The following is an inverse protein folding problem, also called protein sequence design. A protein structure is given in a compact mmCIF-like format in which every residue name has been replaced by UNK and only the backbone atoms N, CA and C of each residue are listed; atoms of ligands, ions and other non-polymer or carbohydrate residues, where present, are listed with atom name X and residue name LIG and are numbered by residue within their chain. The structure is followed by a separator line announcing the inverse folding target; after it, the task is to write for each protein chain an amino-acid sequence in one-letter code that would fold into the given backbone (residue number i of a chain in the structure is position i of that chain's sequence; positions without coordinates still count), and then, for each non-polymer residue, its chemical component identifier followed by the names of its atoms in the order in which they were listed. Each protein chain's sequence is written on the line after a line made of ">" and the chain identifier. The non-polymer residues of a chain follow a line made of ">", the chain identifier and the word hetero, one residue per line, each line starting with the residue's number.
data_IF_788281887366
#
_entry.id   IF_788281887366
#
_cell.length_a   1.000
_cell.length_b   1.000
_cell.length_c   1.000
_cell.angle_alpha   90.00
_cell.angle_beta   90.00
_cell.angle_gamma   90.00
#
_symmetry.space_group_name_H-M   'P 1'
#
loop_
_entity.id
_entity.type
_entity.pdbx_description
1 polymer ?
#
# COMPACT_ATOMS: atom_id res chain seq x y z
N UNK A 1 25.05 -38.54 11.11
CA UNK A 1 23.77 -37.45 10.55
C UNK A 1 24.54 -36.08 10.74
N UNK A 2 25.33 -35.30 9.78
CA UNK A 2 25.69 -34.01 9.66
C UNK A 2 24.37 -33.50 9.76
N UNK A 3 24.46 -32.35 10.37
CA UNK A 3 22.94 -31.39 11.19
C UNK A 3 23.43 -30.17 9.81
N UNK A 4 22.51 -30.39 9.33
CA UNK A 4 22.23 -29.18 7.91
C UNK A 4 22.29 -27.84 8.66
N UNK A 5 23.13 -26.77 8.23
CA UNK A 5 23.27 -25.41 8.73
C UNK A 5 22.04 -24.90 8.47
N UNK A 6 21.52 -24.54 9.54
CA UNK A 6 20.94 -22.94 9.59
C UNK A 6 20.13 -22.79 8.01
N UNK A 7 18.73 -23.74 7.99
CA UNK A 7 17.93 -22.50 7.16
C UNK A 7 17.53 -20.94 7.41
N UNK A 8 17.89 -20.25 7.35
CA UNK A 8 17.34 -18.86 8.19
C UNK A 8 16.26 -18.57 7.40
N UNK A 9 14.66 -18.55 8.41
CA UNK A 9 13.75 -17.99 7.83
C UNK A 9 13.48 -16.71 7.43
N UNK A 10 14.58 -16.24 7.65
CA UNK A 10 14.38 -14.60 7.26
C UNK A 10 15.54 -14.16 6.51
N UNK A 11 15.76 -13.61 5.34
CA UNK A 11 16.57 -12.65 4.86
C UNK A 11 16.33 -11.02 4.99
N UNK A 12 17.85 -10.59 6.07
CA UNK A 12 18.10 -8.82 6.13
C UNK A 12 18.47 -8.03 5.47
N UNK A 13 18.63 -6.99 4.93
CA UNK A 13 19.13 -6.10 4.05
C UNK A 13 19.79 -5.09 5.09
N UNK A 14 21.02 -4.99 4.89
CA UNK A 14 21.67 -3.40 6.11
C UNK A 14 20.69 -2.41 5.02
N UNK A 15 20.78 -1.17 5.55
CA UNK A 15 19.98 -0.38 4.86
C UNK A 15 20.95 0.70 5.69
N UNK A 16 21.30 1.87 5.07
CA UNK A 16 22.09 3.36 5.16
C UNK A 16 21.26 3.95 6.58
N UNK A 17 20.36 4.11 6.13
CA UNK A 17 18.97 5.00 6.95
C UNK A 17 17.96 4.37 7.81
N UNK A 18 17.48 4.65 8.88
CA UNK A 18 16.18 4.35 9.05
C UNK A 18 15.16 4.13 7.66
N UNK A 19 14.12 2.99 8.08
CA UNK A 19 13.39 2.90 6.63
C UNK A 19 12.18 3.07 7.23
N UNK A 20 11.34 4.58 6.45
CA UNK A 20 10.15 4.98 6.71
C UNK A 20 9.15 3.90 6.12
N UNK A 21 9.00 3.41 4.88
CA UNK A 21 8.13 2.57 4.16
C UNK A 21 8.73 1.57 3.00
N UNK A 22 8.06 0.48 3.04
CA UNK A 22 8.27 -0.49 2.42
C UNK A 22 7.05 -0.95 1.37
N UNK A 23 7.40 -1.54 -0.09
CA UNK A 23 6.28 -1.21 -0.85
C UNK A 23 6.80 -2.54 -1.95
N UNK A 24 6.09 -3.97 -1.85
CA UNK A 24 6.27 -4.73 -3.19
C UNK A 24 5.48 -4.04 -4.36
N UNK A 25 5.70 -4.17 -5.26
CA UNK A 25 5.48 -3.65 -6.84
C UNK A 25 4.63 -5.04 -6.99
N UNK A 26 3.49 -4.73 -6.57
CA UNK A 26 1.70 -5.68 -6.86
C UNK A 26 1.56 -6.04 -8.35
N UNK A 27 1.88 -5.59 -9.34
CA UNK A 27 2.21 -5.68 -10.73
C UNK A 27 3.24 -6.71 -11.70
N UNK A 28 2.77 -7.37 -12.42
CA UNK A 28 3.70 -8.17 -13.06
C UNK A 28 4.93 -7.36 -13.60
N UNK A 29 5.86 -7.21 -13.18
CA UNK A 29 6.97 -6.23 -14.03
C UNK A 29 7.82 -7.31 -15.13
N UNK A 30 7.31 -8.75 -15.54
CA UNK A 30 7.93 -9.17 -16.47
C UNK A 30 9.19 -10.43 -16.39
N UNK A 31 9.72 -9.78 -14.98
CA UNK A 31 11.22 -10.62 -14.29
C UNK A 31 10.36 -11.90 -13.32
N UNK A 32 11.20 -12.57 -13.12
CA UNK A 32 10.66 -13.71 -12.43
C UNK A 32 11.17 -13.31 -10.86
N UNK A 33 11.51 -12.37 -10.74
CA UNK A 33 11.97 -11.91 -8.85
C UNK A 33 10.97 -10.57 -9.37
N UNK A 34 10.50 -10.84 -7.54
CA UNK A 34 10.00 -9.50 -7.22
C UNK A 34 10.21 -7.98 -7.22
N UNK A 35 9.78 -7.25 -7.83
CA UNK A 35 10.11 -6.27 -7.07
C UNK A 35 9.89 -5.41 -5.98
N UNK A 36 10.73 -4.81 -5.21
CA UNK A 36 10.83 -4.34 -4.24
C UNK A 36 11.09 -2.79 -3.91
N UNK A 37 10.12 -1.61 -3.41
CA UNK A 37 11.20 -0.79 -2.87
C UNK A 37 10.49 -0.11 -1.67
N UNK A 38 12.09 0.18 -0.85
CA UNK A 38 11.83 1.35 0.30
C UNK A 38 12.30 2.45 0.19
N UNK A 39 11.62 3.43 1.13
CA UNK A 39 12.05 4.77 1.07
C UNK A 39 12.54 5.15 2.80
N UNK A 40 13.69 5.73 2.56
CA UNK A 40 14.87 6.09 3.54
C UNK A 40 13.99 7.68 3.90
N UNK A 41 15.13 8.51 4.94
CA UNK A 41 14.83 9.72 5.09
C UNK A 41 15.13 10.59 4.32
N UNK A 42 16.14 10.39 2.93
CA UNK A 42 16.23 11.31 1.69
C UNK A 42 16.41 10.59 0.04
N UNK A 43 16.02 9.06 0.24
CA UNK A 43 16.11 8.06 -0.86
C UNK A 43 14.93 7.16 -0.84
N UNK A 44 15.26 6.48 -1.97
CA UNK A 44 14.07 5.02 -2.61
C UNK A 44 15.30 4.56 -2.95
N UNK A 45 15.20 3.29 -2.53
CA UNK A 45 15.96 1.88 -3.27
C UNK A 45 14.77 1.23 -3.48
N UNK A 46 15.12 0.81 -5.06
CA UNK A 46 14.26 0.19 -5.89
C UNK A 46 15.39 -1.46 -5.88
N UNK A 47 14.85 -2.42 -5.05
CA UNK A 47 15.89 -3.57 -5.53
C UNK A 47 14.79 -4.97 -5.80
N UNK A 48 15.16 -6.11 -6.29
CA UNK A 48 14.52 -7.27 -6.87
C UNK A 48 14.84 -8.18 -5.73
N UNK A 49 13.76 -8.92 -5.16
CA UNK A 49 14.03 -10.41 -4.38
C UNK A 49 13.14 -11.57 -5.17
N UNK A 50 14.22 -12.18 -5.69
CA UNK A 50 14.05 -13.41 -5.80
C UNK A 50 14.05 -14.99 -4.71
N UNK A 51 12.96 -15.70 -4.90
CA UNK A 51 12.57 -16.70 -3.91
C UNK A 51 12.83 -17.87 -4.95
N UNK A 52 13.50 -18.52 -3.82
CA UNK A 52 13.81 -20.27 -3.96
C UNK A 52 12.38 -20.96 -4.50
N UNK A 53 12.33 -21.44 -5.78
CA UNK A 53 11.35 -22.05 -6.51
C UNK A 53 12.15 -23.70 -6.72
N UNK A 54 11.28 -24.62 -7.05
CA UNK A 54 11.37 -25.85 -7.23
C UNK A 54 12.44 -26.04 -8.55
N UNK A 55 12.48 -25.50 -8.96
CA UNK A 55 13.14 -25.00 -10.43
C UNK A 55 14.90 -24.53 -10.42
N UNK A 56 14.83 -23.38 -9.54
CA UNK A 56 15.49 -22.13 -9.49
C UNK A 56 17.06 -22.43 -8.75
N UNK A 57 18.06 -22.20 -9.34
CA UNK A 57 19.66 -22.31 -8.86
C UNK A 57 19.60 -21.39 -7.35
N UNK A 58 18.63 -20.99 -6.76
CA UNK A 58 18.50 -19.53 -6.00
C UNK A 58 18.30 -20.61 -4.38
N UNK A 59 19.61 -20.16 -3.69
CA UNK A 59 19.01 -21.15 -2.10
C UNK A 59 18.48 -20.12 -1.71
N UNK A 60 17.34 -20.07 -1.17
CA UNK A 60 16.28 -19.13 -0.01
C UNK A 60 16.17 -18.38 -0.90
N UNK A 61 16.35 -16.85 -0.41
CA UNK A 61 16.06 -15.48 -0.78
C UNK A 61 17.13 -15.31 -0.93
N UNK A 62 17.07 -14.14 -2.21
CA UNK A 62 18.07 -13.63 -2.76
C UNK A 62 17.46 -11.99 -2.54
N UNK A 63 18.34 -10.91 -2.39
CA UNK A 63 18.39 -9.67 -2.32
C UNK A 63 18.94 -9.23 -3.54
N UNK A 64 18.92 -7.87 -4.73
CA UNK A 64 19.60 -6.80 -5.37
C UNK A 64 18.99 -5.65 -5.68
N UNK A 65 20.11 -4.86 -5.22
CA UNK A 65 19.48 -3.21 -5.38
C UNK A 65 19.77 -3.14 -6.98
N UNK A 66 18.60 -2.74 -7.54
CA UNK A 66 18.90 -2.26 -9.12
C UNK A 66 18.88 -0.94 -8.76
N UNK A 67 18.76 -0.34 -8.15
CA UNK A 67 18.81 1.68 -8.17
C UNK A 67 18.89 2.06 -7.28
N UNK A 68 19.43 3.61 -6.77
CA UNK A 68 18.91 4.21 -5.47
C UNK A 68 18.59 5.62 -6.01
N UNK A 69 17.33 6.07 -5.59
CA UNK A 69 16.77 7.54 -6.05
C UNK A 69 16.96 8.50 -5.11
N UNK A 70 17.52 9.73 -5.07
CA UNK A 70 17.81 10.69 -4.36
C UNK A 70 16.35 11.54 -4.55
N UNK A 71 15.67 11.01 -3.20
CA UNK A 71 14.59 11.79 -2.97
C UNK A 71 14.84 13.61 -2.44
N UNK A 72 15.66 13.88 -1.51
CA UNK A 72 16.07 14.72 -0.30
C UNK A 72 14.97 14.93 0.88
N UNK A 73 14.04 14.65 0.44
CA UNK A 73 13.24 14.33 1.66
C UNK A 73 12.76 12.73 1.79
N UNK A 74 12.41 12.66 3.89
CA UNK A 74 11.41 11.78 4.32
C UNK A 74 10.24 10.90 3.42
N UNK A 75 10.80 10.49 3.00
CA UNK A 75 9.29 9.23 1.91
C UNK A 75 8.63 8.72 3.30
N UNK A 76 7.42 9.11 3.00
CA UNK A 76 6.31 8.10 3.93
C UNK A 76 5.44 6.97 3.38
N UNK A 77 5.11 7.37 1.69
CA UNK A 77 4.76 6.38 1.27
C UNK A 77 5.17 5.93 -0.10
N UNK A 78 4.71 5.03 -0.58
CA UNK A 78 5.28 4.33 -1.85
C UNK A 78 4.03 3.77 -2.86
N UNK A 79 3.80 3.67 -3.82
CA UNK A 79 2.76 3.45 -5.21
C UNK A 79 3.60 3.02 -6.01
N UNK A 80 3.62 1.95 -6.48
CA UNK A 80 4.22 1.01 -8.08
C UNK A 80 3.00 2.08 -8.70
N UNK A 81 3.36 1.88 -10.14
CA UNK A 81 2.67 1.92 -11.20
C UNK A 81 2.61 0.68 -11.97
N UNK A 82 1.34 0.46 -12.29
CA UNK A 82 1.05 -1.17 -13.73
C UNK A 82 1.90 -1.56 -14.80
N UNK A 83 2.65 0.32 -15.49
CA UNK A 83 3.58 0.58 -16.33
C UNK A 83 4.84 0.18 -16.03
N UNK A 84 5.50 -0.19 -14.45
CA UNK A 84 6.58 -0.82 -14.77
C UNK A 84 7.01 -2.39 -15.55
N UNK A 85 7.91 -2.18 -15.37
CA UNK A 85 8.54 -3.70 -16.83
C UNK A 85 9.86 -4.05 -16.66
N UNK A 86 10.86 -4.64 -16.63
CA UNK A 86 11.97 -5.29 -16.40
C UNK A 86 12.10 -5.62 -17.73
N UNK A 87 10.80 -6.47 -18.43
CA UNK A 87 11.62 -7.24 -19.76
C UNK A 87 11.33 -6.08 -21.11
N UNK A 88 10.79 -5.16 -21.00
CA UNK A 88 10.98 -3.95 -22.10
C UNK A 88 12.20 -3.39 -22.39
N UNK A 89 12.30 -2.78 -23.48
CA UNK A 89 14.04 -2.40 -24.13
C UNK A 89 13.45 -0.90 -23.95
N UNK A 90 14.18 0.09 -23.45
CA UNK A 90 14.49 -0.12 -22.80
C UNK A 90 13.88 -0.69 -20.63
N UNK A 91 14.27 -1.15 -19.80
CA UNK A 91 13.33 -1.69 -18.57
C UNK A 91 12.75 0.04 -18.37
N UNK A 92 11.38 -0.11 -17.69
CA UNK A 92 10.91 1.42 -17.04
C UNK A 92 10.43 0.89 -15.84
N UNK A 93 11.03 1.12 -14.83
CA UNK A 93 10.21 1.30 -13.68
C UNK A 93 9.54 2.93 -13.52
N UNK A 94 8.32 2.16 -12.89
CA UNK A 94 7.65 3.92 -12.60
C UNK A 94 6.97 4.01 -11.35
N UNK A 95 6.96 4.56 -10.19
CA UNK A 95 6.36 4.37 -8.89
C UNK A 95 6.31 6.34 -8.66
N UNK A 96 4.99 6.05 -7.86
CA UNK A 96 4.97 7.59 -6.83
C UNK A 96 5.31 7.59 -5.43
N UNK A 97 5.55 8.59 -5.03
CA UNK A 97 5.81 8.54 -3.62
C UNK A 97 5.23 9.66 -2.87
N UNK A 98 5.00 9.85 -1.28
CA UNK A 98 4.57 10.85 -0.68
C UNK A 98 5.30 11.01 0.31
N UNK A 99 6.05 12.19 0.70
CA UNK A 99 6.79 12.56 1.65
C UNK A 99 6.47 13.60 2.45
N UNK A 100 7.58 13.94 3.57
CA UNK A 100 7.33 14.87 4.90
C UNK A 100 7.00 16.49 4.36
N UNK A 101 7.36 16.66 3.06
CA UNK A 101 7.17 18.42 2.71
C UNK A 101 5.70 18.39 2.11
N UNK A 102 4.96 16.77 1.90
CA UNK A 102 3.63 17.12 1.64
C UNK A 102 3.36 17.07 0.37
N UNK A 103 4.27 16.53 -0.50
CA UNK A 103 4.77 16.83 -1.89
C UNK A 103 4.63 15.35 -2.71
N UNK A 104 3.65 14.86 -3.79
CA UNK A 104 3.90 13.61 -4.25
C UNK A 104 4.91 13.47 -5.50
N UNK A 105 5.50 12.59 -5.48
CA UNK A 105 6.64 13.03 -6.82
C UNK A 105 6.49 11.47 -7.62
N UNK A 106 6.17 11.30 -9.18
CA UNK A 106 6.32 10.32 -9.85
C UNK A 106 7.51 10.41 -10.75
N UNK A 107 8.09 8.98 -9.87
CA UNK A 107 9.28 8.82 -10.56
C UNK A 107 9.32 7.58 -11.86
N UNK A 108 9.60 8.65 -12.88
CA UNK A 108 10.55 7.58 -14.23
C UNK A 108 11.30 7.17 -14.57
N UNK A 109 12.20 5.95 -14.05
CA UNK A 109 13.38 5.98 -14.74
C UNK A 109 13.64 4.19 -15.75
N UNK A 110 14.86 4.58 -16.68
CA UNK A 110 14.87 3.18 -17.41
C UNK A 110 16.29 2.87 -17.03
N UNK A 111 16.44 2.67 -15.62
CA UNK A 111 17.56 2.05 -15.24
C UNK A 111 18.74 2.22 -15.73
N UNK A 112 19.01 3.25 -16.85
CA UNK A 112 20.28 3.89 -17.31
C UNK A 112 20.37 5.09 -16.89
N UNK A 113 20.33 6.15 -17.54
CA UNK A 113 20.70 7.62 -18.29
C UNK A 113 18.85 8.52 -17.75
N UNK A 114 17.99 7.65 -18.31
CA UNK A 114 16.88 8.56 -17.85
C UNK A 114 16.23 8.51 -16.29
N UNK A 115 16.68 8.96 -15.06
CA UNK A 115 15.96 9.35 -14.25
C UNK A 115 15.36 10.55 -14.02
N UNK A 116 14.02 10.82 -14.12
CA UNK A 116 13.39 11.93 -13.56
C UNK A 116 12.32 11.61 -12.95
N UNK A 117 11.82 12.82 -11.95
CA UNK A 117 10.83 12.81 -11.20
C UNK A 117 10.09 14.33 -11.35
N UNK A 118 8.51 13.92 -11.60
CA UNK A 118 7.40 15.30 -11.37
C UNK A 118 6.88 15.42 -10.39
N UNK A 119 6.85 16.26 -10.09
CA UNK A 119 6.40 17.17 -8.58
C UNK A 119 5.18 17.50 -8.80
N UNK A 120 3.91 16.63 -7.92
CA UNK A 120 2.37 17.08 -7.89
C UNK A 120 2.07 17.65 -6.45
N UNK A 121 1.70 18.79 -6.95
CA UNK A 121 1.82 19.60 -5.24
C UNK A 121 0.39 20.41 -5.39
N UNK A 122 -0.01 20.42 -4.12
CA UNK A 122 -1.18 20.59 -4.18
C UNK A 122 -2.11 20.36 -2.47
N UNK A 123 -1.60 19.57 -2.16
CA UNK A 123 -1.68 18.56 -0.71
C UNK A 123 -1.11 19.86 0.42
N UNK A 124 -1.87 20.34 1.33
CA UNK A 124 -1.86 21.24 2.41
C UNK A 124 -0.96 20.84 3.53
N UNK A 125 -1.12 19.56 4.06
CA UNK A 125 -0.73 18.59 5.07
C UNK A 125 -0.87 17.16 4.71
N UNK A 126 0.06 16.69 5.58
CA UNK A 126 0.36 15.18 5.60
C UNK A 126 -0.48 13.83 4.29
N UNK A 127 0.16 13.37 3.47
CA UNK A 127 -0.56 12.59 2.77
C UNK A 127 -0.40 11.00 3.30
N UNK A 128 -1.36 10.97 3.72
CA UNK A 128 -1.33 9.33 4.96
C UNK A 128 -1.56 7.93 3.56
N UNK A 129 -2.27 8.03 2.21
CA UNK A 129 -2.50 7.18 1.85
C UNK A 129 -2.15 7.73 -0.02
N UNK A 130 -1.45 7.05 -0.50
CA UNK A 130 -0.96 7.33 -2.01
C UNK A 130 -1.15 5.71 -3.01
N UNK A 131 -1.79 5.54 -4.40
CA UNK A 131 -2.04 4.70 -5.34
C UNK A 131 -2.06 4.87 -6.40
N UNK A 132 -1.49 3.66 -7.68
CA UNK A 132 -2.29 3.88 -8.69
C UNK A 132 -3.52 3.37 -9.26
N UNK A 133 -3.72 3.78 -10.20
CA UNK A 133 -5.35 3.26 -10.81
C UNK A 133 -4.73 2.02 -11.51
N UNK A 134 -4.95 0.51 -10.78
CA UNK A 134 -4.08 -0.53 -11.07
C UNK A 134 -4.42 -1.21 -12.29
N UNK A 135 -5.34 -0.58 -13.16
CA UNK A 135 -5.75 -0.75 -14.64
C UNK A 135 -5.76 -0.16 -15.36
N UNK A 136 -5.27 1.04 -15.88
CA UNK A 136 -4.74 1.91 -16.95
C UNK A 136 -3.32 2.62 -16.52
N UNK A 137 -2.97 2.42 -15.06
CA UNK A 137 -2.14 3.34 -14.62
C UNK A 137 -1.60 4.78 -15.15
N UNK A 138 -2.81 5.65 -15.47
CA UNK A 138 -2.79 6.75 -16.30
C UNK A 138 -3.15 7.59 -14.59
N UNK A 139 -3.62 7.24 -13.50
CA UNK A 139 -3.88 7.90 -12.65
C UNK A 139 -3.44 7.72 -11.20
N UNK A 140 -3.36 8.68 -10.52
CA UNK A 140 -2.91 8.09 -9.05
C UNK A 140 -3.84 8.97 -7.80
N UNK A 141 -4.27 8.24 -6.94
CA UNK A 141 -5.06 8.84 -5.90
C UNK A 141 -4.21 8.95 -4.79
N UNK A 142 -4.71 10.11 -4.27
CA UNK A 142 -3.97 10.37 -2.76
C UNK A 142 -5.16 11.06 -1.60
N UNK A 143 -4.57 10.79 -0.49
CA UNK A 143 -5.69 10.92 0.62
C UNK A 143 -4.58 11.87 1.44
N UNK A 144 -5.10 12.59 2.16
CA UNK A 144 -4.36 13.73 3.18
C UNK A 144 -5.11 13.92 4.62
N UNK A 145 -4.10 14.59 5.38
CA UNK A 145 -5.10 15.62 6.72
C UNK A 145 -5.54 16.45 6.67
N UNK A 146 -5.16 17.12 5.98
CA UNK A 146 -5.76 18.55 4.78
C UNK A 146 -7.40 17.90 4.65
N UNK A 147 -8.11 17.38 4.89
CA UNK A 147 -9.18 16.52 4.81
C UNK A 147 -10.00 16.62 2.80
N UNK A 148 -8.85 16.00 2.15
CA UNK A 148 -9.10 16.01 0.60
C UNK A 148 -8.65 14.33 0.68
N UNK A 149 -9.41 14.29 -0.53
CA UNK A 149 -8.72 12.87 -1.63
C UNK A 149 -8.77 13.62 -3.07
N UNK A 150 -7.50 13.37 -3.87
CA UNK A 150 -7.36 13.99 -5.14
C UNK A 150 -6.69 13.08 -5.79
N UNK A 151 -7.28 13.39 -7.38
CA UNK A 151 -6.74 12.37 -7.97
C UNK A 151 -6.01 13.43 -9.14
N UNK A 152 -5.00 12.63 -9.59
CA UNK A 152 -3.86 13.20 -10.51
C UNK A 152 -3.39 12.53 -11.51
N UNK A 153 -3.31 13.12 -12.83
CA UNK A 153 -2.70 12.15 -13.99
C UNK A 153 -1.44 12.50 -14.25
N UNK A 154 -0.95 11.84 -14.75
CA UNK A 154 0.80 11.45 -15.26
C UNK A 154 1.59 12.94 -15.34
N UNK A 155 0.84 13.61 -15.80
CA UNK A 155 1.26 15.17 -16.16
C UNK A 155 1.66 16.06 -14.76
N UNK A 156 1.02 15.39 -13.73
CA UNK A 156 0.70 16.20 -12.49
C UNK A 156 -0.12 17.10 -12.07
N UNK A 157 -1.72 17.09 -13.22
CA UNK A 157 -2.46 18.00 -13.13
C UNK A 157 -3.69 17.18 -12.29
N UNK A 158 -4.49 17.83 -11.35
CA UNK A 158 -5.24 17.55 -10.73
C UNK A 158 -6.68 17.33 -11.78
N UNK A 159 -7.21 15.98 -11.86
CA UNK A 159 -8.39 15.66 -12.48
C UNK A 159 -9.68 15.62 -11.58
N UNK A 160 -9.65 15.04 -10.23
CA UNK A 160 -10.70 15.36 -9.70
C UNK A 160 -10.10 16.14 -8.36
N UNK A 161 -11.30 16.66 -7.53
CA UNK A 161 -10.89 16.29 -5.68
C UNK A 161 -12.24 16.32 -5.16
N UNK A 162 -11.90 15.47 -3.52
CA UNK A 162 -12.92 15.47 -3.04
C UNK A 162 -12.51 16.25 -1.37
N UNK A 163 -13.85 16.53 -1.17
CA UNK A 163 -13.65 16.91 0.41
C UNK A 163 -14.48 16.12 1.42
N UNK A 164 -13.62 15.69 2.14
CA UNK A 164 -13.63 14.59 3.26
C UNK A 164 -14.12 15.30 4.51
N UNK A 165 -14.86 14.67 5.42
CA UNK A 165 -15.39 14.76 6.43
C UNK A 165 -14.25 15.17 7.44
N UNK A 166 -13.49 13.83 7.74
CA UNK A 166 -12.04 13.58 8.38
C UNK A 166 -10.44 13.81 7.46
N UNK A 167 -9.61 13.33 8.00
CA UNK A 167 -8.76 13.08 7.33
C UNK A 167 -8.60 11.71 6.87
N UNK A 168 -8.14 11.62 5.35
CA UNK A 168 -8.08 10.68 4.93
C UNK A 168 -6.58 9.70 5.23
N UNK A 169 -6.94 8.74 5.57
CA UNK A 169 -6.32 7.61 5.91
C UNK A 169 -5.68 6.64 4.58
N UNK A 170 -6.77 6.22 3.98
CA UNK A 170 -6.30 5.35 2.90
C UNK A 170 -7.34 5.35 2.22
N UNK A 171 -6.68 5.15 0.91
CA UNK A 171 -7.44 5.26 -0.41
C UNK A 171 -7.06 3.78 -1.48
N UNK A 172 -7.98 3.34 -2.09
CA UNK A 172 -7.76 1.96 -3.07
C UNK A 172 -9.36 1.92 -4.21
N UNK A 173 -8.02 1.73 -5.23
CA UNK A 173 -9.12 1.86 -6.68
C UNK A 173 -10.07 0.06 -6.07
N UNK A 174 -11.16 0.71 -6.77
CA UNK A 174 -11.84 -1.03 -7.08
C UNK A 174 -11.01 -1.41 -7.94
N UNK A 175 -10.80 -2.98 -7.18
CA UNK A 175 -9.95 -4.23 -8.28
C UNK A 175 -10.94 -4.25 -9.47
N UNK A 176 -12.11 -4.68 -9.78
CA UNK A 176 -12.87 -4.77 -11.36
C UNK A 176 -13.43 -3.42 -11.87
N UNK A 177 -13.54 -2.46 -11.10
CA UNK A 177 -14.51 -1.65 -11.70
C UNK A 177 -13.84 -0.42 -11.77
N UNK A 178 -13.59 0.25 -12.85
CA UNK A 178 -12.64 1.34 -13.30
C UNK A 178 -13.62 2.63 -12.79
N UNK A 179 -13.13 3.95 -12.15
CA UNK A 179 -13.38 4.89 -11.82
C UNK A 179 -14.21 5.13 -10.47
N UNK A 180 -14.15 3.53 -9.44
CA UNK A 180 -14.69 3.61 -8.28
C UNK A 180 -13.36 3.44 -7.47
N UNK A 181 -13.34 4.41 -6.70
CA UNK A 181 -12.55 4.32 -5.26
C UNK A 181 -13.28 4.55 -3.96
N UNK A 182 -12.34 3.81 -3.02
CA UNK A 182 -12.61 3.79 -1.75
C UNK A 182 -11.90 4.63 -0.98
N UNK A 183 -12.21 5.48 -0.20
CA UNK A 183 -11.11 6.34 1.19
C UNK A 183 -11.84 5.81 1.98
N UNK A 184 -10.88 5.54 2.96
CA UNK A 184 -11.23 5.46 4.72
C UNK A 184 -10.79 6.91 5.28
N UNK A 185 -11.51 7.19 6.01
CA UNK A 185 -11.34 8.60 6.94
C UNK A 185 -11.34 8.15 8.82
N UNK A 186 -10.33 9.05 9.30
CA UNK A 186 -10.40 9.03 10.09
C UNK A 186 -11.28 8.45 11.67
N UNK A 187 -12.33 9.14 11.31
CA UNK A 187 -13.48 9.38 12.09
C UNK A 187 -14.14 7.96 12.11
N UNK A 188 -13.22 7.02 11.32
CA UNK A 188 -14.31 6.30 11.01
C UNK A 188 -15.25 5.53 10.11
N UNK A 189 -15.63 6.60 9.38
CA UNK A 189 -15.90 6.43 8.12
C UNK A 189 -15.03 6.00 7.15
N UNK A 190 -16.15 4.76 5.73
CA UNK A 190 -15.49 4.69 4.48
C UNK A 190 -16.26 4.54 3.25
N UNK A 191 -15.72 5.59 2.80
CA UNK A 191 -16.51 6.32 1.73
C UNK A 191 -16.55 4.93 0.46
N UNK A 192 -17.27 5.04 -0.57
CA UNK A 192 -16.84 5.10 -1.83
C UNK A 192 -17.52 6.23 -3.17
N UNK A 193 -16.28 6.51 -3.75
CA UNK A 193 -16.79 7.68 -4.76
C UNK A 193 -16.65 7.05 -6.28
N UNK A 194 -17.40 7.37 -7.37
CA UNK A 194 -17.63 7.19 -8.82
C UNK A 194 -16.91 8.49 -8.91
N UNK A 195 -15.91 8.38 -9.65
CA UNK A 195 -15.03 9.42 -10.46
C UNK A 195 -15.96 9.98 -11.73
N UNK A 196 -16.94 9.42 -12.15
CA UNK A 196 -17.48 10.08 -13.62
C UNK A 196 -18.49 11.01 -13.09
N UNK A 197 -19.28 10.72 -12.15
CA UNK A 197 -20.22 11.91 -11.38
C UNK A 197 -19.92 11.99 -10.25
N UNK A 198 -18.68 12.05 -9.82
CA UNK A 198 -17.92 12.98 -8.88
C UNK A 198 -18.37 12.94 -7.30
N UNK A 199 -19.04 11.78 -7.14
CA UNK A 199 -20.26 11.47 -5.90
C UNK A 199 -19.96 10.52 -5.16
N UNK A 200 -20.08 10.55 -3.56
CA UNK A 200 -20.39 9.78 -2.82
C UNK A 200 -21.32 8.85 -3.34
N UNK A 201 -20.86 6.95 -3.18
CA UNK A 201 -22.33 6.18 -3.62
C UNK A 201 -22.78 5.56 -2.42
N UNK A 202 -21.83 5.31 -1.67
CA UNK A 202 -21.99 4.68 -0.35
C UNK A 202 -21.03 4.93 1.17
N UNK A 203 -21.46 4.58 2.17
CA UNK A 203 -20.93 4.87 3.27
C UNK A 203 -20.51 3.70 4.27
N UNK A 204 -19.88 3.21 4.94
CA UNK A 204 -19.66 1.98 5.87
C UNK A 204 -18.92 3.31 7.12
N UNK A 205 -19.49 2.29 8.19
CA UNK A 205 -19.40 2.89 9.68
C UNK A 205 -18.80 1.94 10.35
N UNK A 206 -17.20 2.24 10.44
CA UNK A 206 -16.77 1.62 11.13
C UNK A 206 -16.99 0.96 13.56
N UNK A 207 -17.77 2.29 13.69
CA UNK A 207 -18.02 2.46 15.06
C UNK A 207 -17.13 3.24 16.12
N UNK A 208 -15.64 2.65 15.65
CA UNK A 208 -14.71 2.42 16.24
C UNK A 208 -13.37 3.59 15.62
N UNK A 209 -12.63 4.65 16.47
CA UNK A 209 -12.23 5.51 16.17
C UNK A 209 -10.68 5.46 16.76
N UNK A 210 -9.43 6.35 16.58
CA UNK A 210 -9.53 6.21 15.32
C UNK A 210 -9.32 5.40 14.45
N UNK A 211 -10.10 5.27 12.97
CA UNK A 211 -9.51 4.41 11.63
C UNK A 211 -8.24 4.61 11.32
N UNK A 212 -7.26 3.70 11.28
CA UNK A 212 -5.87 3.72 11.20
C UNK A 212 -5.94 3.12 9.53
N UNK A 213 -6.28 2.35 8.75
CA UNK A 213 -6.40 1.92 7.65
C UNK A 213 -7.75 0.81 7.49
N UNK A 214 -7.63 1.16 6.08
CA UNK A 214 -8.40 -0.03 5.35
C UNK A 214 -7.72 -0.18 3.88
N UNK A 215 -8.55 -1.62 3.50
CA UNK A 215 -7.64 -2.37 2.37
C UNK A 215 -9.23 -3.05 1.57
N UNK A 216 -9.66 -2.67 0.52
CA UNK A 216 -10.37 -3.76 -0.38
C UNK A 216 -9.75 -5.02 -0.63
N UNK A 217 -10.65 -6.01 -1.09
CA UNK A 217 -10.28 -7.61 -0.76
C UNK A 217 -10.05 -7.38 -2.31
N UNK A 218 -8.94 -8.01 -2.90
CA UNK A 218 -8.76 -7.89 -4.84
C UNK A 218 -9.67 -9.21 -5.26
N UNK A 219 -9.84 -10.07 -4.30
CA UNK A 219 -9.95 -11.63 -4.85
C UNK A 219 -11.89 -11.33 -4.83
N UNK A 220 -12.36 -10.64 -3.54
CA UNK A 220 -13.96 -10.72 -3.62
C UNK A 220 -14.40 -9.16 -3.48
N UNK A 221 -15.06 -8.63 -4.32
CA UNK A 221 -15.27 -7.03 -4.07
C UNK A 221 -16.29 -6.72 -3.37
N UNK A 222 -17.18 -7.70 -2.06
CA UNK A 222 -17.89 -7.61 -1.49
C UNK A 222 -16.82 -7.10 -0.18
N UNK A 223 -16.04 -7.53 0.31
CA UNK A 223 -15.61 -7.43 1.26
C UNK A 223 -14.43 -6.42 1.46
N UNK A 224 -14.75 -5.58 2.49
CA UNK A 224 -13.44 -4.42 3.21
C UNK A 224 -12.98 -4.80 4.00
N UNK A 225 -11.48 -4.61 4.50
CA UNK A 225 -11.33 -4.75 5.86
C UNK A 225 -10.78 -3.78 6.11
N UNK A 226 -10.83 -3.72 7.58
CA UNK A 226 -9.97 -2.32 8.13
C UNK A 226 -9.70 -2.96 9.76
N UNK A 227 -8.77 -1.21 10.04
CA UNK A 227 -8.18 -1.20 11.71
C UNK A 227 -8.81 -0.71 12.17
N UNK A 228 -9.33 -0.02 13.35
CA UNK A 228 -9.66 1.00 13.58
C UNK A 228 -9.58 0.53 15.52
N UNK A 229 -8.81 1.50 16.14
CA UNK A 229 -8.38 1.21 17.80
C UNK A 229 -7.92 0.49 17.88
N UNK A 230 -8.17 -1.24 18.38
CA UNK A 230 -7.00 -2.20 18.39
C UNK A 230 -7.99 -3.16 18.02
N UNK A 231 -8.60 -3.39 17.33
CA UNK A 231 -9.83 -4.06 15.97
C UNK A 231 -9.36 -3.68 15.05
N UNK A 232 -9.56 -5.01 14.09
CA UNK A 232 -9.93 -5.17 12.86
C UNK A 232 -11.68 -5.38 12.68
N UNK A 233 -11.52 -5.56 11.20
CA UNK A 233 -12.80 -5.25 11.14
C UNK A 233 -12.97 -5.79 9.31
N UNK A 234 -14.62 -6.33 9.50
CA UNK A 234 -14.45 -6.97 8.07
C UNK A 234 -15.80 -6.31 7.60
N UNK A 235 -15.98 -6.15 6.75
CA UNK A 235 -17.86 -5.41 6.11
C UNK A 235 -17.94 -6.84 5.05
N UNK A 236 -18.83 -7.17 4.61
CA UNK A 236 -19.45 -7.54 3.35
C UNK A 236 -20.45 -6.41 3.08
N UNK A 237 -20.28 -5.72 1.83
CA UNK A 237 -20.64 -4.30 1.35
C UNK A 237 -21.99 -4.59 0.79
N UNK A 238 -22.69 -5.87 0.09
CA UNK A 238 -24.09 -5.96 -0.03
C UNK A 238 -24.86 -6.41 1.17
N UNK A 239 -24.24 -6.24 2.81
CA UNK A 239 -25.11 -6.92 3.70
C UNK A 239 -25.76 -5.93 4.75
N UNK A 240 -24.62 -4.89 4.71
CA UNK A 240 -24.55 -3.95 6.18
C UNK A 240 -23.39 -2.63 5.58
N UNK A 241 -23.99 -1.43 6.19
CA UNK A 241 -23.03 -0.76 6.78
C UNK A 241 -21.88 -0.97 7.60
N UNK A 242 -22.53 -1.43 8.65
CA UNK A 242 -21.78 -1.90 9.74
C UNK A 242 -20.83 -2.98 9.83
N UNK A 243 -19.46 -3.26 10.30
CA UNK A 243 -18.98 -4.54 10.29
C UNK A 243 -19.65 -5.70 10.85
N UNK A 244 -19.52 -6.84 9.74
CA UNK A 244 -20.23 -8.06 10.24
C UNK A 244 -18.98 -8.70 11.42
N UNK A 245 -17.81 -8.82 10.96
CA UNK A 245 -16.90 -9.13 12.12
C UNK A 245 -15.91 -8.22 12.41
N UNK A 246 -15.93 -8.33 14.04
CA UNK A 246 -14.92 -7.50 14.64
C UNK A 246 -14.26 -8.50 15.44
N UNK A 247 -12.72 -8.10 15.72
CA UNK A 247 -12.26 -8.94 17.09
C UNK A 247 -10.96 -8.11 17.21
N UNK A 248 -10.83 -7.97 18.27
CA UNK A 248 -9.52 -7.22 18.99
C UNK A 248 -8.11 -8.02 18.33
N UNK A 249 -7.30 -7.16 18.58
CA UNK A 249 -5.88 -7.96 17.76
C UNK A 249 -4.52 -7.34 18.26
N UNK A 250 -4.75 -6.16 18.61
CA UNK A 250 -3.46 -5.47 19.15
C UNK A 250 -4.07 -4.49 20.33
N UNK A 251 -2.94 -5.11 21.53
CA UNK A 251 -3.25 -4.18 22.65
C UNK A 251 -2.91 -2.47 22.62
N UNK A 252 -1.83 -2.40 21.70
CA UNK A 252 -1.06 -1.15 20.96
C UNK A 252 -1.57 -0.71 20.05
N UNK A 253 -3.08 0.02 19.61
CA UNK A 253 -3.29 0.31 18.59
C UNK A 253 -2.93 -0.62 17.32
N UNK A 254 -3.95 -1.21 16.55
CA UNK A 254 -3.90 -1.34 15.05
C UNK A 254 -3.34 -0.56 14.32
N UNK A 255 -2.23 -0.73 13.73
CA UNK A 255 -2.00 0.46 12.27
C UNK A 255 -2.33 0.17 11.12
N UNK A 256 -2.22 -1.02 10.38
CA UNK A 256 -2.22 -1.66 8.88
C UNK A 256 -3.27 -2.62 8.89
N UNK A 257 -3.97 -2.67 8.05
CA UNK A 257 -4.85 -3.55 7.21
C UNK A 257 -3.85 -3.98 6.04
N UNK A 258 -3.80 -5.12 5.21
CA UNK A 258 -3.43 -6.06 4.12
C UNK A 258 -4.18 -7.04 4.05
N UNK A 259 -5.42 -7.11 3.20
CA UNK A 259 -5.75 -7.91 2.16
C UNK A 259 -4.45 -9.09 2.08
N UNK A 260 -4.74 -10.39 1.40
CA UNK A 260 -3.79 -11.28 0.42
C UNK A 260 -4.55 -11.04 -0.86
N UNK A 261 -2.97 -10.85 -1.82
CA UNK A 261 -3.40 -11.04 -3.03
C UNK A 261 -4.14 -11.90 -3.50
N UNK A 262 -3.67 -13.14 -3.36
CA UNK A 262 -4.12 -14.67 -3.33
C UNK A 262 -5.14 -15.33 -2.71
N UNK A 263 -5.33 -14.87 -1.82
CA UNK A 263 -7.02 -15.58 -0.77
C UNK A 263 -7.41 -14.62 -0.21
N UNK A 264 -9.05 -14.41 -0.26
CA UNK A 264 -9.94 -13.67 -0.24
C UNK A 264 -10.53 -14.00 1.63
N UNK A 265 -9.83 -15.14 2.31
CA UNK A 265 -9.62 -15.36 3.59
C UNK A 265 -8.53 -15.08 4.30
N UNK A 266 -7.36 -14.43 3.89
CA UNK A 266 -6.19 -14.28 4.82
C UNK A 266 -5.73 -12.68 4.78
N UNK A 267 -5.33 -12.11 5.42
CA UNK A 267 -5.27 -10.71 5.88
C UNK A 267 -3.89 -10.85 6.89
N UNK A 268 -2.94 -9.42 6.87
CA UNK A 268 -1.93 -9.38 8.28
C UNK A 268 -2.60 -8.02 8.64
N UNK A 269 -2.16 -7.99 9.43
CA UNK A 269 -2.26 -6.52 10.54
C UNK A 269 -1.06 -6.20 10.98
N UNK A 270 -0.89 -5.10 11.60
CA UNK A 270 0.17 -4.98 12.50
C UNK A 270 0.07 -3.64 13.34
N UNK A 271 0.55 -3.66 14.67
CA UNK A 271 0.55 -2.81 15.53
C UNK A 271 1.71 -1.69 15.74
N UNK A 272 1.16 -1.10 16.90
CA UNK A 272 2.12 0.15 16.45
C UNK A 272 3.48 0.04 17.17
N UNK A 273 4.20 0.70 15.98
CA UNK A 273 6.12 0.12 16.54
C UNK A 273 6.13 1.30 17.88
N UNK A 274 7.24 0.22 18.80
CA UNK A 274 7.48 0.78 19.62
C UNK A 274 7.09 0.37 21.22
N UNK A 275 6.23 -0.48 21.20
CA UNK A 275 6.17 -1.32 22.95
C UNK A 275 5.77 -2.21 22.41
N UNK A 276 6.81 -3.22 23.45
CA UNK A 276 7.10 -4.47 23.70
C UNK A 276 6.51 -5.33 22.19
N UNK A 277 7.38 -5.72 21.44
CA UNK A 277 7.07 -6.27 20.28
C UNK A 277 6.17 -5.51 18.79
N UNK A 278 7.12 -4.69 18.02
CA UNK A 278 5.93 -4.69 16.77
C UNK A 278 5.42 -6.23 16.39
N UNK A 279 4.10 -6.42 16.60
CA UNK A 279 3.99 -7.98 15.93
C UNK A 279 2.83 -7.67 14.57
N UNK A 280 3.37 -8.04 13.63
CA UNK A 280 2.81 -8.21 12.50
C UNK A 280 2.11 -9.64 12.94
N UNK A 281 0.42 -10.00 12.55
CA UNK A 281 -0.18 -11.08 12.82
C UNK A 281 -1.07 -11.52 11.49
N UNK A 282 -0.81 -12.62 11.24
CA UNK A 282 -1.65 -13.20 9.98
C UNK A 282 -2.85 -13.89 10.17
N UNK A 283 -4.05 -13.54 9.60
CA UNK A 283 -5.32 -13.94 10.32
C UNK A 283 -5.76 -14.81 9.04
N UNK A 284 -6.23 -15.94 9.18
CA UNK A 284 -7.41 -16.59 8.39
C UNK A 284 -8.79 -16.37 8.81
N UNK A 285 -9.85 -15.77 8.03
CA UNK A 285 -11.02 -15.99 8.43
C UNK A 285 -12.22 -17.40 8.48
N UNK A 286 -11.55 -18.44 8.30
CA UNK A 286 -12.11 -19.83 8.65
C UNK A 286 -12.03 -20.54 9.56
N UNK A 287 -10.74 -20.12 10.35
CA UNK A 287 -10.06 -20.53 11.59
C UNK A 287 -9.95 -19.25 12.44
N UNK A 288 -10.68 -19.91 13.89
CA UNK A 288 -10.50 -18.84 14.67
C UNK A 288 -8.77 -19.19 15.49
N UNK A 289 -8.35 -17.95 15.34
CA UNK A 289 -6.47 -17.95 16.01
C UNK A 289 -7.19 -18.23 17.74
N UNK A 290 -6.16 -19.15 18.05
CA UNK A 290 -6.15 -19.34 19.25
C UNK A 290 -5.12 -17.99 20.29
N UNK A 291 -6.05 -17.50 21.04
CA UNK A 291 -5.27 -16.35 22.19
C UNK A 291 -4.10 -16.46 22.30
#
# INVERSE_FOLDING_TARGET
>A
MKQDATRNAAYTVDCEDYVHVVEFNPFDSGDPGNLIAYGGGNYVVVGICTFQEEEADVEGIQYKTLRTFQHGVRVDGIAWSPETRLDSLPPVIKFCTSAADMKIRLFTSDLQDKNEYKVLEGHSDFINGLVFDPKEGQEIASVSDDHTCRIWNLEGMQTAHFVLHSPGMSVCWHPEESFKLMVAEKNGTIRFYDLLTQQAILSLESEQMPLMSAHWCLKNTFKVGAVAGNDWLIWDITRSSYPQDKRPVHMDQACLFRWSTINENLFATTGYPGKIASQFQIHHLGHPQVI
#
